data_IF_233435573711
#
_entry.id   IF_233435573711
#
_cell.length_a   1.000
_cell.length_b   1.000
_cell.length_c   1.000
_cell.angle_alpha   90.00
_cell.angle_beta   90.00
_cell.angle_gamma   90.00
#
_symmetry.space_group_name_H-M   'P 1'
#
loop_
_entity.id
_entity.type
_entity.pdbx_description
1 polymer ?
#
# COMPACT_ATOMS: atom_id res chain seq x y z
N UNK A 1 -43.49 19.51 30.80
CA UNK A 1 -43.28 20.16 29.05
C UNK A 1 -41.62 20.31 29.11
N UNK A 2 -40.95 21.25 29.98
CA UNK A 2 -39.77 21.83 29.74
C UNK A 2 -38.78 20.82 29.47
N UNK A 3 -38.10 19.78 30.41
CA UNK A 3 -37.75 18.77 31.02
C UNK A 3 -38.12 17.58 29.73
N UNK A 4 -39.31 17.60 29.12
CA UNK A 4 -39.13 16.19 28.29
C UNK A 4 -39.01 17.02 26.51
N UNK A 5 -39.41 18.21 26.68
CA UNK A 5 -38.20 18.65 25.26
C UNK A 5 -36.68 18.67 25.15
N UNK A 6 -36.19 18.90 26.46
CA UNK A 6 -35.06 18.79 26.46
C UNK A 6 -34.84 17.62 26.48
N UNK A 7 -35.33 16.29 26.98
CA UNK A 7 -34.97 14.68 27.24
C UNK A 7 -35.06 14.75 25.53
N UNK A 8 -36.48 14.83 25.05
CA UNK A 8 -36.01 14.46 23.44
C UNK A 8 -34.83 15.05 22.73
N UNK A 9 -34.27 16.19 22.72
CA UNK A 9 -33.90 16.91 22.18
C UNK A 9 -32.24 16.53 22.39
N UNK A 10 -32.14 15.75 23.47
CA UNK A 10 -30.76 14.65 23.81
C UNK A 10 -30.94 13.70 23.18
N UNK A 11 -31.80 12.72 23.27
CA UNK A 11 -32.28 11.50 22.31
C UNK A 11 -31.75 11.88 20.94
N UNK A 12 -32.29 13.33 20.50
CA UNK A 12 -31.83 13.32 18.72
C UNK A 12 -30.66 13.76 18.56
N UNK A 13 -29.70 14.60 19.36
CA UNK A 13 -28.62 14.57 19.56
C UNK A 13 -27.63 13.70 19.52
N UNK A 14 -28.00 12.85 20.40
CA UNK A 14 -27.02 11.01 20.90
C UNK A 14 -27.59 10.23 20.03
N UNK A 15 -28.98 10.48 19.15
CA UNK A 15 -29.02 9.11 18.15
C UNK A 15 -28.23 9.65 16.85
N UNK A 16 -27.71 10.66 16.80
CA UNK A 16 -27.27 11.97 15.45
C UNK A 16 -25.33 11.81 15.83
N UNK A 17 -25.32 11.52 17.11
CA UNK A 17 -23.78 11.53 17.33
C UNK A 17 -22.80 10.25 17.02
N UNK A 18 -23.23 9.30 16.20
CA UNK A 18 -22.61 8.34 15.96
C UNK A 18 -23.80 7.83 14.74
N UNK A 19 -23.50 8.01 13.36
CA UNK A 19 -23.98 6.99 12.55
C UNK A 19 -23.51 6.52 11.26
N UNK A 20 -23.66 4.94 11.09
CA UNK A 20 -23.21 4.50 10.05
C UNK A 20 -24.00 4.90 8.43
N UNK A 21 -22.62 4.85 7.10
CA UNK A 21 -23.16 5.55 6.35
C UNK A 21 -22.52 5.06 4.91
N UNK A 22 -22.54 5.33 3.98
CA UNK A 22 -21.96 5.01 2.81
C UNK A 22 -21.36 6.12 1.89
N UNK A 23 -20.22 5.95 1.35
CA UNK A 23 -19.12 7.31 1.22
C UNK A 23 -19.96 7.01 -0.69
N UNK A 24 -20.80 8.17 -0.91
CA UNK A 24 -21.25 8.75 -2.29
C UNK A 24 -20.56 9.41 -3.36
N UNK A 25 -19.98 10.33 -2.90
CA UNK A 25 -18.67 10.99 -3.64
C UNK A 25 -17.61 11.60 -2.54
N UNK A 26 -16.29 11.52 -3.76
CA UNK A 26 -15.04 11.95 -2.53
C UNK A 26 -14.75 13.41 -3.88
N UNK A 27 -13.77 14.23 -3.31
CA UNK A 27 -13.10 15.06 -3.56
C UNK A 27 -11.81 15.07 -2.89
N UNK A 28 -10.99 14.83 -4.11
CA UNK A 28 -9.58 14.17 -3.87
C UNK A 28 -8.76 15.31 -3.55
N UNK A 29 -9.41 17.09 -4.13
CA UNK A 29 -8.34 18.08 -4.17
C UNK A 29 -8.25 19.02 -2.71
N UNK A 30 -9.80 18.92 -2.15
CA UNK A 30 -9.57 18.77 -0.90
C UNK A 30 -9.64 18.24 -0.21
N UNK A 31 -9.64 16.27 -0.25
CA UNK A 31 -9.87 15.52 0.86
C UNK A 31 -10.54 15.96 1.67
N UNK A 32 -11.99 15.50 1.08
CA UNK A 32 -13.36 15.89 1.52
C UNK A 32 -14.22 14.61 0.92
N UNK A 33 -14.91 13.93 1.49
CA UNK A 33 -16.14 13.12 1.16
C UNK A 33 -17.60 13.61 1.60
N UNK A 34 -18.23 13.04 0.77
CA UNK A 34 -20.10 12.80 0.85
C UNK A 34 -20.59 11.96 1.33
N UNK A 35 -21.02 11.92 2.43
CA UNK A 35 -21.58 10.39 2.97
C UNK A 35 -23.35 9.85 2.57
N UNK A 36 -24.02 9.37 2.51
CA UNK A 36 -24.94 8.62 2.87
C UNK A 36 -25.47 7.77 4.06
N UNK A 37 -26.44 8.52 4.89
CA UNK A 37 -26.77 7.88 5.77
C UNK A 37 -28.05 7.78 6.09
N UNK A 38 -29.17 6.59 5.44
CA UNK A 38 -30.24 6.32 5.42
C UNK A 38 -30.82 7.49 3.84
N UNK A 39 -31.54 8.20 4.45
CA UNK A 39 -32.03 9.47 2.88
C UNK A 39 -31.29 10.59 3.51
N UNK A 40 -30.30 10.68 4.50
CA UNK A 40 -29.34 12.31 4.31
C UNK A 40 -28.25 11.73 3.83
N UNK A 41 -27.77 12.88 2.64
CA UNK A 41 -26.50 12.92 2.06
C UNK A 41 -25.91 14.21 2.76
N UNK A 42 -24.48 13.83 3.41
CA UNK A 42 -23.89 14.81 3.93
C UNK A 42 -23.59 16.07 3.05
N UNK A 43 -23.30 17.04 3.36
CA UNK A 43 -22.49 18.31 2.49
C UNK A 43 -21.11 16.94 2.14
N UNK A 44 -19.78 18.08 2.10
CA UNK A 44 -18.62 17.86 1.72
C UNK A 44 -17.76 17.90 2.99
N UNK A 45 -17.56 16.43 3.75
CA UNK A 45 -17.08 15.94 5.38
C UNK A 45 -15.59 15.82 4.70
N UNK A 46 -14.77 15.97 6.25
CA UNK A 46 -13.47 15.71 6.03
C UNK A 46 -13.33 14.42 6.85
N UNK A 47 -12.50 13.32 6.13
CA UNK A 47 -12.13 12.06 6.85
C UNK A 47 -11.23 12.08 7.35
N UNK A 48 -11.02 10.63 8.10
CA UNK A 48 -9.97 10.40 8.87
C UNK A 48 -8.95 9.11 7.86
N UNK A 49 -7.84 9.55 7.90
CA UNK A 49 -6.82 8.87 7.18
C UNK A 49 -5.61 8.48 8.58
N UNK A 50 -5.37 7.61 8.53
CA UNK A 50 -4.17 6.87 9.41
C UNK A 50 -3.16 7.76 9.99
N UNK A 51 -2.34 8.78 9.55
CA UNK A 51 -1.56 9.52 9.76
C UNK A 51 -1.96 11.05 9.20
N UNK A 52 -1.98 12.28 9.76
CA UNK A 52 -2.32 13.69 9.49
C UNK A 52 -1.01 14.31 10.10
N UNK A 53 -0.29 14.11 10.67
CA UNK A 53 0.73 15.18 11.72
C UNK A 53 2.35 14.63 10.25
N UNK A 54 3.31 14.89 11.48
CA UNK A 54 4.51 14.53 10.96
C UNK A 54 5.09 13.68 9.43
N UNK A 55 4.54 12.53 10.21
CA UNK A 55 4.38 11.29 9.18
C UNK A 55 2.83 12.09 8.34
N UNK A 56 2.06 11.91 6.89
CA UNK A 56 1.02 11.83 6.18
C UNK A 56 0.87 10.83 5.15
N UNK A 57 -0.28 9.96 5.55
CA UNK A 57 -0.46 8.82 4.62
C UNK A 57 -2.05 9.47 3.81
N UNK A 58 -1.44 9.47 2.47
CA UNK A 58 -2.23 9.40 1.64
C UNK A 58 -3.20 8.47 1.01
N UNK A 59 -3.90 7.87 1.77
CA UNK A 59 -4.97 7.02 0.82
C UNK A 59 -6.73 7.38 0.95
N UNK A 60 -7.02 7.76 -0.50
CA UNK A 60 -7.83 8.00 -0.09
C UNK A 60 -9.17 7.29 0.04
N UNK A 61 -11.06 7.67 0.30
CA UNK A 61 -11.81 6.73 0.21
C UNK A 61 -12.30 6.02 -1.23
N UNK A 62 -12.96 4.79 -1.21
CA UNK A 62 -13.59 4.26 -2.30
C UNK A 62 -15.03 4.89 -2.29
N UNK A 63 -15.73 5.22 -3.74
CA UNK A 63 -17.07 4.91 -3.60
C UNK A 63 -17.63 4.01 -3.50
N UNK A 64 -18.39 3.54 -2.62
CA UNK A 64 -19.34 3.03 -1.71
C UNK A 64 -18.66 2.24 -0.86
N UNK A 65 -17.51 2.68 -0.06
CA UNK A 65 -16.93 2.08 0.84
C UNK A 65 -17.67 2.67 2.03
N UNK A 66 -18.04 1.81 3.15
CA UNK A 66 -18.58 1.91 4.60
C UNK A 66 -17.74 2.75 5.29
N UNK A 67 -18.37 3.29 6.21
CA UNK A 67 -17.74 4.78 6.68
C UNK A 67 -18.90 4.40 8.06
N UNK A 68 -18.37 5.26 8.97
CA UNK A 68 -18.84 6.04 10.52
C UNK A 68 -18.40 7.32 10.00
N UNK A 69 -20.44 8.26 10.59
CA UNK A 69 -20.08 9.30 10.82
C UNK A 69 -19.90 10.25 12.58
N UNK A 70 -19.27 10.75 12.82
CA UNK A 70 -18.89 11.43 14.35
C UNK A 70 -19.58 12.76 13.96
N UNK A 71 -20.50 12.83 14.54
CA UNK A 71 -21.06 14.40 14.49
C UNK A 71 -21.06 14.92 16.27
N UNK A 72 -19.96 15.77 16.75
CA UNK A 72 -19.90 16.22 17.78
C UNK A 72 -21.18 17.13 18.13
N UNK A 73 -21.96 17.11 19.16
CA UNK A 73 -23.30 17.57 19.55
C UNK A 73 -24.35 16.99 18.52
N UNK A 74 -23.89 16.13 17.61
CA UNK A 74 -25.66 15.23 16.84
C UNK A 74 -25.87 16.27 15.97
N UNK A 75 -24.54 17.42 15.36
CA UNK A 75 -24.66 18.18 14.01
C UNK A 75 -23.76 17.02 13.25
N UNK A 76 -24.98 16.77 11.93
CA UNK A 76 -24.40 16.45 10.66
C UNK A 76 -23.42 17.52 9.82
N UNK A 77 -23.30 19.02 10.13
CA UNK A 77 -23.47 19.69 9.29
C UNK A 77 -22.05 19.83 9.81
N UNK A 78 -21.20 19.27 11.04
CA UNK A 78 -19.98 19.72 11.49
C UNK A 78 -19.17 17.84 11.54
N UNK A 79 -20.12 17.18 10.93
CA UNK A 79 -19.19 15.41 11.28
C UNK A 79 -17.96 15.19 10.75
N UNK A 80 -17.65 14.21 11.25
CA UNK A 80 -16.47 13.52 10.51
C UNK A 80 -16.77 12.27 10.02
N UNK A 81 -16.01 11.97 8.76
CA UNK A 81 -16.04 10.59 8.59
C UNK A 81 -15.13 9.75 8.43
N UNK A 82 -15.21 8.61 9.45
CA UNK A 82 -14.39 7.76 10.17
C UNK A 82 -14.62 6.29 8.69
N UNK A 83 -13.58 6.08 8.20
CA UNK A 83 -13.82 5.12 6.79
C UNK A 83 -12.50 3.42 7.79
N UNK A 84 -13.10 2.31 6.50
CA UNK A 84 -12.43 1.36 6.91
C UNK A 84 -13.26 0.14 7.68
N UNK A 85 -14.54 0.29 7.36
CA UNK A 85 -15.26 -0.64 7.73
C UNK A 85 -15.44 -1.78 6.49
N UNK A 86 -15.65 -3.06 6.35
CA UNK A 86 -15.32 -4.48 5.84
C UNK A 86 -16.90 -4.08 5.13
N UNK A 87 -17.63 -4.45 4.44
CA UNK A 87 -18.71 -4.30 3.94
C UNK A 87 -18.83 -5.67 2.64
N UNK A 88 -20.32 -5.75 2.54
CA UNK A 88 -20.38 -6.83 0.86
C UNK A 88 -19.73 -6.21 -0.09
N UNK A 89 -19.56 -4.91 -0.40
CA UNK A 89 -18.81 -4.31 -1.56
C UNK A 89 -17.38 -4.33 -1.15
N UNK A 90 -16.85 -4.85 -0.09
CA UNK A 90 -15.68 -4.69 0.27
C UNK A 90 -14.75 -5.22 1.47
N UNK A 91 -15.16 -6.64 0.65
CA UNK A 91 -14.54 -7.81 1.70
C UNK A 91 -13.17 -7.79 2.45
N UNK A 92 -12.75 -8.72 3.98
CA UNK A 92 -11.17 -8.45 4.12
C UNK A 92 -10.43 -9.20 2.95
N UNK A 93 -9.05 -8.55 2.81
CA UNK A 93 -8.50 -9.49 1.98
C UNK A 93 -7.54 -10.86 2.08
N UNK A 94 -7.79 -10.95 3.60
CA UNK A 94 -7.02 -12.49 4.15
C UNK A 94 -7.81 -12.67 5.53
N UNK A 95 -8.33 -13.86 5.68
CA UNK A 95 -8.76 -15.00 6.56
C UNK A 95 -7.38 -15.34 7.97
N UNK A 96 -6.27 -14.89 7.69
CA UNK A 96 -5.13 -15.56 8.68
C UNK A 96 -4.65 -14.55 9.52
N UNK A 97 -4.80 -14.62 10.27
CA UNK A 97 -4.11 -13.83 11.72
C UNK A 97 -2.90 -13.78 11.81
N UNK A 98 -1.91 -14.21 10.66
CA UNK A 98 -0.74 -13.80 10.80
C UNK A 98 0.16 -13.21 9.79
N UNK A 99 -1.09 -12.55 9.14
CA UNK A 99 -0.96 -11.89 8.02
C UNK A 99 -1.52 -10.60 7.97
N UNK A 100 -0.37 -9.70 7.65
CA UNK A 100 -0.92 -8.22 7.28
C UNK A 100 -0.84 -7.67 6.05
N UNK A 101 -2.14 -7.39 4.88
CA UNK A 101 -2.22 -6.97 3.87
C UNK A 101 -2.69 -6.18 3.58
N UNK A 102 -2.31 -5.56 2.55
CA UNK A 102 -2.58 -4.22 1.61
C UNK A 102 -3.20 -4.72 0.31
N UNK A 103 -4.13 -4.61 -0.17
CA UNK A 103 -4.49 -5.31 -1.41
C UNK A 103 -5.25 -3.63 -2.21
N UNK A 104 -4.78 -3.66 -3.83
CA UNK A 104 -5.59 -2.63 -4.45
C UNK A 104 -6.41 -3.03 -5.18
N UNK A 105 -6.36 -2.12 -6.19
CA UNK A 105 -8.36 -2.65 -7.32
C UNK A 105 -7.76 -3.11 -8.34
N UNK A 106 -6.47 -3.03 -8.68
CA UNK A 106 -5.85 -4.05 -9.50
C UNK A 106 -4.99 -5.18 -9.35
N UNK A 107 -5.25 -5.60 -8.17
CA UNK A 107 -5.01 -6.84 -7.55
C UNK A 107 -3.55 -6.94 -6.87
N UNK A 108 -2.63 -6.14 -6.99
CA UNK A 108 -1.73 -5.91 -6.34
C UNK A 108 -1.77 -6.09 -4.73
N UNK A 109 -1.05 -6.76 -3.83
CA UNK A 109 -0.78 -6.78 -2.71
C UNK A 109 0.11 -6.49 -2.29
N UNK A 110 0.52 -6.46 -1.34
CA UNK A 110 1.71 -6.26 -0.01
C UNK A 110 1.29 -7.05 1.10
N UNK A 111 1.97 -7.83 1.38
CA UNK A 111 1.69 -8.98 2.29
C UNK A 111 2.97 -9.07 3.11
N UNK A 112 2.81 -8.84 4.48
CA UNK A 112 3.19 -9.32 5.63
C UNK A 112 3.17 -10.55 6.23
N UNK A 113 3.83 -11.46 6.41
CA UNK A 113 3.55 -12.77 6.86
C UNK A 113 4.57 -12.93 8.14
N UNK A 114 3.93 -13.01 8.92
CA UNK A 114 4.78 -12.69 10.83
C UNK A 114 5.46 -14.49 11.21
N UNK A 115 4.44 -15.45 10.70
CA UNK A 115 5.06 -16.70 10.56
C UNK A 115 6.17 -17.12 9.87
N UNK A 116 6.57 -16.63 8.66
CA UNK A 116 7.54 -16.75 7.52
C UNK A 116 8.35 -15.48 8.16
N UNK A 117 8.08 -14.80 8.61
CA UNK A 117 8.94 -13.53 8.62
C UNK A 117 9.05 -12.54 7.31
N UNK A 118 8.09 -12.87 6.71
CA UNK A 118 8.50 -12.76 4.98
C UNK A 118 7.70 -11.70 4.35
N UNK A 119 8.51 -10.76 3.73
CA UNK A 119 7.27 -9.56 2.82
C UNK A 119 7.40 -10.30 1.58
N UNK A 120 5.98 -10.23 0.21
CA UNK A 120 5.81 -10.41 -0.53
C UNK A 120 4.99 -9.03 -1.00
N UNK A 121 5.58 -9.08 -2.37
CA UNK A 121 5.09 -8.14 -2.96
C UNK A 121 4.56 -8.33 -4.42
N UNK A 122 3.23 -8.58 -4.67
CA UNK A 122 2.95 -9.12 -6.32
C UNK A 122 1.90 -7.78 -6.73
N UNK A 123 3.03 -7.10 -7.73
CA UNK A 123 2.42 -6.26 -8.68
C UNK A 123 3.24 -6.26 -9.70
N UNK A 124 2.75 -5.70 -11.11
CA UNK A 124 3.34 -5.59 -12.27
C UNK A 124 4.64 -4.92 -12.42
N UNK A 125 4.82 -3.64 -11.73
CA UNK A 125 6.28 -2.80 -11.98
C UNK A 125 6.38 -2.35 -10.32
N UNK A 126 7.78 -1.78 -9.97
CA UNK A 126 8.21 -1.55 -8.67
C UNK A 126 9.33 -0.84 -9.27
N UNK A 127 9.28 0.31 -9.18
CA UNK A 127 10.15 1.50 -9.44
C UNK A 127 10.30 2.39 -7.87
N UNK A 128 11.99 2.21 -7.79
CA UNK A 128 12.63 2.57 -6.66
C UNK A 128 13.61 3.92 -6.94
N UNK A 129 13.23 5.16 -6.71
CA UNK A 129 13.97 6.14 -7.09
C UNK A 129 14.55 6.68 -5.36
N UNK A 130 15.96 6.37 -5.41
CA UNK A 130 16.82 6.47 -4.68
C UNK A 130 17.97 6.86 -5.06
N UNK A 131 19.04 7.86 -3.93
CA UNK A 131 20.49 7.95 -4.36
C UNK A 131 21.02 6.46 -4.37
N UNK A 132 20.87 5.87 -3.40
CA UNK A 132 21.10 4.82 -2.87
C UNK A 132 20.51 3.57 -2.40
N UNK A 133 20.52 2.51 -3.28
CA UNK A 133 19.59 1.22 -3.19
C UNK A 133 21.05 0.14 -2.72
N UNK A 134 20.60 -0.26 -1.57
CA UNK A 134 21.50 -1.59 -0.82
C UNK A 134 20.28 -2.97 -0.74
N UNK A 135 20.58 -3.87 -1.27
CA UNK A 135 19.73 -5.30 -1.15
C UNK A 135 21.19 -6.02 -0.42
N UNK A 136 20.78 -6.56 1.03
CA UNK A 136 21.74 -7.24 1.62
C UNK A 136 21.07 -8.46 1.50
N UNK A 137 21.52 -9.62 0.95
CA UNK A 137 20.71 -10.95 1.67
C UNK A 137 22.32 -11.63 1.42
N UNK A 138 22.06 -12.54 2.90
CA UNK A 138 22.84 -13.77 3.40
C UNK A 138 23.22 -15.01 2.17
N UNK A 139 21.99 -15.28 1.71
CA UNK A 139 21.78 -16.04 0.40
C UNK A 139 21.35 -15.33 -0.94
N UNK A 140 21.76 -14.07 -1.46
CA UNK A 140 21.50 -13.22 -2.93
C UNK A 140 21.92 -14.86 -3.79
N UNK A 141 21.32 -15.72 -3.82
CA UNK A 141 21.40 -16.54 -4.85
C UNK A 141 21.20 -15.78 -6.16
N UNK A 142 20.26 -14.88 -6.23
CA UNK A 142 20.40 -13.78 -7.61
C UNK A 142 21.28 -13.17 -8.46
N UNK A 143 22.20 -12.29 -7.45
CA UNK A 143 23.04 -11.89 -7.72
C UNK A 143 24.67 -12.26 -7.72
N UNK A 144 24.79 -13.82 -7.06
CA UNK A 144 25.54 -14.50 -6.96
C UNK A 144 25.68 -15.66 -8.55
N UNK A 145 24.38 -15.85 -8.53
CA UNK A 145 24.24 -16.59 -9.98
C UNK A 145 24.32 -15.91 -11.33
N UNK A 146 24.17 -14.51 -11.28
CA UNK A 146 24.67 -13.61 -12.67
C UNK A 146 26.12 -13.67 -12.30
N UNK A 147 26.55 -12.97 -10.95
CA UNK A 147 28.51 -12.99 -11.06
C UNK A 147 28.67 -14.15 -11.46
N UNK A 148 28.60 -15.29 -11.28
CA UNK A 148 29.06 -16.86 -11.32
C UNK A 148 28.63 -17.44 -13.08
N UNK A 149 27.37 -16.85 -13.36
CA UNK A 149 27.71 -17.10 -15.11
C UNK A 149 28.22 -16.21 -15.80
N UNK A 150 28.27 -14.65 -14.98
CA UNK A 150 29.60 -13.90 -15.65
C UNK A 150 30.67 -14.70 -16.16
N UNK A 151 31.30 -14.59 -14.52
CA UNK A 151 32.69 -15.37 -14.49
C UNK A 151 32.64 -16.61 -15.44
N UNK A 152 31.84 -17.37 -15.83
CA UNK A 152 32.27 -18.83 -16.58
C UNK A 152 31.94 -18.06 -17.74
N UNK A 153 31.33 -17.11 -18.14
CA UNK A 153 31.39 -16.67 -19.88
C UNK A 153 32.80 -15.70 -20.26
N UNK A 154 33.53 -15.22 -18.72
CA UNK A 154 34.67 -14.92 -19.18
C UNK A 154 35.39 -15.90 -19.38
N UNK A 155 35.37 -17.01 -18.70
CA UNK A 155 36.44 -17.82 -19.13
C UNK A 155 36.21 -18.75 -19.93
N UNK A 156 35.52 -18.71 -20.35
CA UNK A 156 35.00 -19.75 -21.29
C UNK A 156 35.67 -19.73 -22.83
N UNK A 157 36.07 -20.70 -23.42
CA UNK A 157 37.01 -20.42 -24.61
C UNK A 157 35.74 -21.48 -25.86
N UNK A 158 36.05 -20.96 -26.70
CA UNK A 158 35.17 -21.43 -28.03
C UNK A 158 36.35 -22.64 -28.27
N UNK A 159 36.36 -23.71 -28.91
CA UNK A 159 36.95 -24.78 -29.82
C UNK A 159 36.90 -24.10 -31.17
N UNK A 160 37.94 -23.42 -31.50
CA UNK A 160 38.29 -23.41 -33.34
C UNK A 160 39.15 -24.54 -33.35
N UNK A 161 38.82 -24.36 -34.67
CA UNK A 161 40.35 -24.96 -35.90
C UNK A 161 41.57 -24.57 -35.71
N UNK A 162 41.18 -23.41 -35.05
CA UNK A 162 43.12 -22.89 -35.03
C UNK A 162 43.18 -22.63 -33.71
N UNK A 163 43.12 -23.45 -32.96
CA UNK A 163 42.90 -23.27 -30.91
C UNK A 163 41.77 -22.41 -30.44
N UNK A 164 41.79 -22.78 -28.94
CA UNK A 164 40.79 -22.46 -28.18
C UNK A 164 40.77 -20.70 -28.18
N UNK A 165 40.01 -20.19 -28.90
CA UNK A 165 39.67 -18.68 -29.10
C UNK A 165 38.36 -18.00 -27.64
N UNK A 166 39.36 -17.07 -26.94
CA UNK A 166 38.19 -16.12 -25.95
C UNK A 166 36.79 -16.45 -26.55
N UNK A 167 35.83 -16.70 -25.81
CA UNK A 167 34.23 -16.52 -26.11
C UNK A 167 33.42 -15.23 -26.11
N UNK A 168 33.96 -13.79 -26.06
CA UNK A 168 33.96 -12.87 -25.77
C UNK A 168 34.88 -11.87 -26.82
N UNK A 169 35.30 -11.39 -27.67
CA UNK A 169 36.50 -10.89 -28.24
C UNK A 169 36.35 -9.09 -27.13
N UNK A 170 35.18 -8.69 -26.90
CA UNK A 170 35.66 -7.39 -26.39
C UNK A 170 35.16 -7.71 -24.32
N UNK A 171 36.11 -7.96 -23.64
CA UNK A 171 36.09 -8.14 -22.46
C UNK A 171 36.16 -7.03 -21.53
N UNK A 172 36.40 -5.52 -21.97
CA UNK A 172 36.55 -4.34 -21.40
C UNK A 172 35.59 -4.26 -20.34
N UNK A 173 34.26 -4.22 -20.82
CA UNK A 173 33.39 -3.31 -19.54
C UNK A 173 33.22 -4.72 -18.83
N UNK A 174 32.98 -6.18 -18.58
CA UNK A 174 32.92 -6.93 -17.84
C UNK A 174 33.70 -6.99 -16.37
N UNK A 175 34.76 -6.23 -15.96
CA UNK A 175 35.29 -6.29 -14.93
C UNK A 175 34.62 -5.20 -13.87
N UNK A 176 33.99 -4.35 -14.96
CA UNK A 176 32.75 -2.83 -14.53
C UNK A 176 32.30 -3.64 -13.97
N UNK A 177 31.35 -4.10 -14.95
CA UNK A 177 30.18 -5.06 -14.59
C UNK A 177 30.00 -5.92 -13.03
N UNK A 178 31.32 -6.73 -13.13
CA UNK A 178 31.61 -7.24 -11.73
C UNK A 178 31.57 -6.39 -10.46
N UNK A 179 32.45 -5.54 -10.47
CA UNK A 179 32.72 -4.89 -9.96
C UNK A 179 31.52 -4.23 -9.35
N UNK A 180 30.31 -3.41 -10.37
CA UNK A 180 28.92 -2.92 -9.64
C UNK A 180 28.21 -4.29 -8.85
N UNK A 181 28.29 -5.29 -9.43
CA UNK A 181 27.70 -6.19 -8.69
C UNK A 181 27.83 -7.04 -7.54
N UNK A 182 29.21 -6.65 -7.54
CA UNK A 182 30.21 -7.48 -6.31
C UNK A 182 29.90 -6.40 -4.99
N UNK A 183 29.81 -4.71 -5.64
CA UNK A 183 29.16 -3.82 -4.75
C UNK A 183 28.15 -3.90 -4.00
N UNK A 184 27.26 -4.82 -4.60
CA UNK A 184 25.54 -4.92 -3.84
C UNK A 184 25.87 -6.52 -3.28
N UNK A 185 26.46 -7.13 -2.73
CA UNK A 185 27.12 -8.41 -2.25
C UNK A 185 27.94 -8.06 -1.02
N UNK A 186 27.78 -7.01 -0.60
CA UNK A 186 28.82 -6.22 1.22
C UNK A 186 27.48 -5.67 1.56
#
# INVERSE_FOLDING_TARGET
MQIERELIEIKRRTANAIRPGTIEMVDLRKALAKVKSGNILTDWRPYFTAHSGNRRDWSPPAIGESCLLLAPGGDLSLCFVLRGLYSDAFTPPSDKPAQHVSEFVDGTKLIFDEDESRWSIKTKEIVIDAEKVSITGKKGELIKAISDALAIIAESKTPTMMGPREALEDKTKLPEIKSILDSFLE
#
